data_IF_104614798231
#
_entry.id   IF_104614798231
#
_cell.length_a   1.000
_cell.length_b   1.000
_cell.length_c   1.000
_cell.angle_alpha   90.00
_cell.angle_beta   90.00
_cell.angle_gamma   90.00
#
_symmetry.space_group_name_H-M   'P 1'
#
loop_
_entity.id
_entity.type
_entity.pdbx_description
1 polymer ?
#
# COMPACT_ATOMS: atom_id res chain seq x y z
N UNK A 1 9.52 22.18 -7.24
CA UNK A 1 8.61 22.11 -8.59
C UNK A 1 9.99 21.25 -9.22
N UNK A 2 9.32 20.11 -10.14
CA UNK A 2 10.28 19.33 -10.98
C UNK A 2 9.27 19.29 -12.15
N UNK A 3 10.40 18.75 -13.43
CA UNK A 3 9.93 18.76 -14.76
C UNK A 3 10.25 17.43 -14.96
N UNK A 4 9.07 16.41 -15.85
CA UNK A 4 9.20 14.93 -15.69
C UNK A 4 9.83 15.16 -17.24
N UNK A 5 10.86 14.12 -17.99
CA UNK A 5 11.48 14.12 -18.71
C UNK A 5 11.07 12.64 -19.73
N UNK A 6 10.94 11.66 -18.81
CA UNK A 6 10.97 10.40 -19.72
C UNK A 6 10.06 9.34 -17.97
N UNK A 7 8.83 8.60 -18.71
CA UNK A 7 8.69 7.78 -17.25
C UNK A 7 8.54 6.61 -17.33
N UNK A 8 9.17 5.93 -16.55
CA UNK A 8 9.43 4.85 -16.77
C UNK A 8 9.18 3.97 -15.30
N UNK A 9 8.01 2.88 -15.20
CA UNK A 9 7.44 2.09 -13.86
C UNK A 9 7.36 3.20 -12.76
N UNK A 10 7.96 2.82 -11.95
CA UNK A 10 8.00 3.61 -10.44
C UNK A 10 8.75 4.48 -10.07
N UNK A 11 10.10 4.83 -11.33
CA UNK A 11 11.35 5.36 -11.09
C UNK A 11 10.85 6.83 -12.64
N UNK A 12 10.95 8.06 -12.19
CA UNK A 12 10.89 8.82 -13.21
C UNK A 12 11.79 9.42 -13.32
N UNK A 13 12.27 9.76 -14.64
CA UNK A 13 13.66 10.97 -14.81
C UNK A 13 13.63 12.02 -14.67
N UNK A 14 13.98 13.03 -14.01
CA UNK A 14 12.98 14.49 -13.66
C UNK A 14 14.70 15.13 -13.33
N UNK A 15 14.56 17.04 -13.49
CA UNK A 15 15.34 17.86 -13.34
C UNK A 15 14.87 18.69 -12.53
N UNK A 16 15.33 18.88 -10.98
CA UNK A 16 14.89 19.99 -9.81
C UNK A 16 15.11 21.12 -10.58
N UNK A 17 14.23 21.98 -10.66
CA UNK A 17 14.22 23.16 -11.19
C UNK A 17 14.92 24.13 -10.00
N UNK A 18 14.61 23.81 -8.79
CA UNK A 18 15.68 24.39 -7.66
C UNK A 18 17.28 24.09 -7.47
N UNK A 19 17.67 22.82 -7.77
CA UNK A 19 18.92 22.73 -7.86
C UNK A 19 19.43 22.35 -9.33
N UNK A 20 18.79 22.59 -10.17
CA UNK A 20 19.33 21.77 -11.99
C UNK A 20 19.66 20.85 -12.36
N UNK A 21 19.57 20.11 -11.09
CA UNK A 21 20.02 18.31 -11.23
C UNK A 21 19.08 17.58 -12.26
N UNK A 22 19.62 16.44 -12.71
CA UNK A 22 18.86 15.55 -12.74
C UNK A 22 19.29 14.56 -11.95
N UNK A 23 17.84 13.64 -12.32
CA UNK A 23 18.05 12.28 -11.52
C UNK A 23 16.44 11.50 -12.02
N UNK A 24 16.95 10.40 -11.25
CA UNK A 24 16.11 9.77 -11.05
C UNK A 24 15.18 9.63 -9.83
N UNK A 25 13.20 9.84 -9.78
CA UNK A 25 12.77 10.42 -8.70
C UNK A 25 11.65 9.40 -8.62
N UNK A 26 11.37 8.55 -7.31
CA UNK A 26 10.43 7.68 -6.95
C UNK A 26 8.79 8.47 -7.10
N UNK A 27 7.99 8.00 -8.43
CA UNK A 27 6.87 8.36 -8.94
C UNK A 27 6.19 8.41 -7.83
N UNK A 28 5.85 7.58 -7.01
CA UNK A 28 4.91 7.73 -5.86
C UNK A 28 5.48 9.22 -4.80
N UNK A 29 6.53 9.92 -5.34
CA UNK A 29 6.51 10.91 -4.35
C UNK A 29 6.33 12.20 -5.14
N UNK A 30 5.53 12.27 -6.29
CA UNK A 30 5.39 13.47 -6.51
C UNK A 30 3.99 13.54 -7.17
N UNK A 31 3.60 14.38 -7.18
CA UNK A 31 2.06 15.12 -7.92
C UNK A 31 2.31 15.89 -8.76
N UNK A 32 1.10 16.27 -9.74
CA UNK A 32 1.06 16.95 -10.71
C UNK A 32 0.85 18.05 -10.01
N UNK A 33 1.76 19.50 -10.43
CA UNK A 33 1.52 21.01 -9.91
C UNK A 33 -0.35 21.08 -10.19
N UNK A 34 -0.73 21.53 -9.41
CA UNK A 34 -1.70 21.45 -9.51
C UNK A 34 -3.07 20.87 -8.89
N UNK A 35 -2.92 19.43 -9.21
CA UNK A 35 -3.74 18.45 -8.82
C UNK A 35 -3.72 18.11 -7.59
N UNK A 36 -4.93 17.99 -6.97
CA UNK A 36 -5.30 17.31 -5.66
C UNK A 36 -4.77 16.39 -4.91
N UNK A 37 -3.76 15.47 -5.59
CA UNK A 37 -2.57 15.18 -4.96
C UNK A 37 -1.26 15.66 -4.24
N UNK A 38 -1.45 16.87 -4.29
CA UNK A 38 -1.17 18.08 -3.38
C UNK A 38 -1.28 18.50 -2.46
N UNK A 39 -2.56 17.89 -2.04
CA UNK A 39 -2.86 18.62 -1.14
C UNK A 39 -2.93 17.47 0.27
N UNK A 40 -2.61 17.96 1.47
CA UNK A 40 -2.20 16.74 2.33
C UNK A 40 -3.29 15.82 3.15
N UNK A 41 -4.80 16.73 3.07
CA UNK A 41 -5.81 15.76 3.78
C UNK A 41 -6.50 15.14 1.75
N UNK A 42 -5.75 14.59 0.95
CA UNK A 42 -6.53 14.43 -0.37
C UNK A 42 -5.60 13.04 -0.48
N UNK A 43 -6.30 11.34 -0.27
CA UNK A 43 -6.02 10.85 -0.11
C UNK A 43 -6.65 9.46 -1.64
N UNK A 44 -5.75 9.31 -2.48
CA UNK A 44 -5.82 8.56 -3.55
C UNK A 44 -6.06 7.40 -3.81
N UNK A 45 -7.14 6.80 -4.02
CA UNK A 45 -7.46 5.55 -4.47
C UNK A 45 -7.49 4.50 -2.73
N UNK A 46 -7.64 4.98 -1.91
CA UNK A 46 -7.97 4.68 -0.21
C UNK A 46 -9.16 4.17 -0.11
N UNK A 47 -9.56 3.04 0.08
CA UNK A 47 -11.08 2.30 0.45
C UNK A 47 -11.33 2.90 1.49
N UNK A 48 -13.02 2.94 1.34
CA UNK A 48 -13.48 3.42 3.14
C UNK A 48 -12.98 2.20 4.15
N UNK A 49 -13.10 0.81 4.41
CA UNK A 49 -11.93 0.13 5.15
C UNK A 49 -10.60 0.38 5.41
N UNK A 50 -9.99 1.06 4.61
CA UNK A 50 -8.55 1.52 4.62
C UNK A 50 -8.14 2.98 5.30
N UNK A 51 -9.61 3.98 4.89
CA UNK A 51 -9.81 5.28 5.80
C UNK A 51 -10.39 4.92 7.27
N UNK A 52 -11.21 4.54 7.57
CA UNK A 52 -11.29 3.95 8.50
C UNK A 52 -10.20 3.48 9.54
N UNK A 53 -9.68 2.66 9.22
CA UNK A 53 -8.13 2.33 9.74
C UNK A 53 -6.93 3.23 9.96
N UNK A 54 -7.02 4.27 9.13
CA UNK A 54 -5.77 5.40 8.92
C UNK A 54 -6.35 6.36 9.88
N UNK A 55 -7.68 6.67 9.99
CA UNK A 55 -8.13 7.58 10.73
C UNK A 55 -7.97 6.78 12.19
N UNK A 56 -8.22 6.09 12.32
CA UNK A 56 -7.82 5.10 13.67
C UNK A 56 -7.35 5.15 14.40
N UNK A 57 -6.16 5.23 13.24
CA UNK A 57 -4.38 4.93 14.00
C UNK A 57 -3.86 6.08 14.91
N UNK A 58 -3.29 6.19 15.50
CA UNK A 58 -2.95 6.33 17.05
C UNK A 58 -2.14 7.74 16.18
N UNK A 59 -2.17 8.93 16.78
CA UNK A 59 -1.98 10.32 16.51
C UNK A 59 -2.56 11.26 15.53
N UNK A 60 -3.88 10.71 15.23
CA UNK A 60 -4.97 11.00 14.92
C UNK A 60 -5.64 11.56 16.04
N UNK A 61 -6.82 12.91 15.86
CA UNK A 61 -7.46 13.83 16.73
C UNK A 61 -9.21 13.36 16.62
N UNK A 62 -10.54 13.99 17.20
CA UNK A 62 -11.39 14.47 16.67
C UNK A 62 -11.53 15.79 15.48
N UNK A 63 -12.28 15.39 14.95
CA UNK A 63 -12.25 15.93 13.85
C UNK A 63 -11.10 15.86 12.81
N UNK A 64 -10.47 15.02 13.06
CA UNK A 64 -8.90 14.45 11.81
C UNK A 64 -9.92 13.76 10.50
N UNK A 65 -9.18 14.13 9.35
CA UNK A 65 -10.17 14.00 8.14
C UNK A 65 -9.52 13.47 7.03
N UNK A 66 -9.81 13.17 6.18
CA UNK A 66 -9.46 12.54 4.52
C UNK A 66 -10.86 13.13 3.76
N UNK A 67 -10.29 13.51 2.43
CA UNK A 67 -10.93 13.13 0.96
C UNK A 67 -10.13 11.85 0.10
N UNK A 68 -11.15 11.20 0.00
CA UNK A 68 -11.03 10.26 -0.74
C UNK A 68 -11.68 9.89 -2.04
N UNK A 69 -11.52 9.09 -3.20
CA UNK A 69 -11.85 9.27 -4.02
C UNK A 69 -13.49 8.00 -3.90
N UNK A 70 -14.51 8.20 -4.30
CA UNK A 70 -15.88 7.40 -4.31
C UNK A 70 -15.35 6.05 -4.60
N UNK A 71 -15.98 4.98 -3.58
CA UNK A 71 -15.66 3.88 -4.14
C UNK A 71 -16.72 3.24 -4.88
N UNK A 72 -18.16 4.26 -4.84
CA UNK A 72 -19.19 3.54 -5.31
C UNK A 72 -19.83 4.32 -6.28
N UNK A 73 -18.81 5.53 -6.77
CA UNK A 73 -19.29 6.58 -7.86
C UNK A 73 -18.30 7.21 -8.52
N UNK A 74 -18.09 6.65 -9.41
CA UNK A 74 -16.89 7.28 -10.16
C UNK A 74 -16.42 8.62 -10.35
N UNK A 75 -15.87 9.79 -10.10
CA UNK A 75 -15.44 10.92 -10.26
C UNK A 75 -16.70 11.27 -9.29
N UNK A 76 -16.75 10.92 -8.35
CA UNK A 76 -17.48 11.64 -7.22
C UNK A 76 -16.33 11.20 -5.63
N UNK A 77 -16.73 12.30 -4.95
CA UNK A 77 -15.47 12.09 -4.01
C UNK A 77 -16.09 11.70 -2.80
N UNK A 78 -15.59 11.37 -1.26
CA UNK A 78 -15.98 10.53 0.00
C UNK A 78 -15.18 11.30 0.98
N UNK A 79 -15.72 12.16 2.04
CA UNK A 79 -14.83 13.03 3.09
C UNK A 79 -15.25 12.03 4.42
N UNK A 80 -14.50 11.48 4.82
CA UNK A 80 -13.85 10.30 5.66
C UNK A 80 -13.51 11.38 7.08
N UNK A 81 -14.47 11.37 8.71
CA UNK A 81 -13.88 12.36 9.70
C UNK A 81 -13.99 11.41 10.65
N UNK A 82 -12.52 11.40 11.68
CA UNK A 82 -12.86 10.75 12.58
C UNK A 82 -13.75 11.67 14.06
N UNK A 83 -14.97 10.70 14.71
CA UNK A 83 -15.59 10.76 15.40
C UNK A 83 -15.89 10.62 16.80
N UNK A 84 -16.16 10.60 17.65
CA UNK A 84 -16.59 10.17 19.36
C UNK A 84 -17.96 9.55 19.69
N UNK A 85 -18.32 8.45 19.65
CA UNK A 85 -19.63 7.92 19.78
C UNK A 85 -19.54 7.20 21.32
N UNK A 86 -20.11 7.92 22.29
CA UNK A 86 -20.49 7.62 23.71
C UNK A 86 -20.53 5.92 23.70
N UNK A 87 -20.79 5.51 23.11
CA UNK A 87 -21.70 4.09 22.57
C UNK A 87 -20.75 2.95 22.21
N UNK A 88 -20.36 3.79 21.09
CA UNK A 88 -19.27 3.08 19.96
C UNK A 88 -17.78 3.46 19.96
N UNK A 89 -17.64 4.44 21.06
CA UNK A 89 -15.99 5.00 21.12
C UNK A 89 -15.95 5.72 19.65
N UNK A 90 -14.29 5.58 19.64
CA UNK A 90 -14.11 6.14 18.16
C UNK A 90 -14.71 5.57 17.28
N UNK A 91 -15.50 6.41 15.97
CA UNK A 91 -16.20 5.70 15.18
C UNK A 91 -15.22 6.54 13.86
N UNK A 92 -15.75 6.34 12.69
CA UNK A 92 -15.43 7.22 11.41
C UNK A 92 -16.66 7.44 10.52
N UNK A 93 -17.43 8.60 10.48
CA UNK A 93 -18.66 9.19 9.28
C UNK A 93 -17.97 9.15 8.48
N UNK A 94 -18.95 9.13 7.22
CA UNK A 94 -18.30 9.04 6.33
C UNK A 94 -19.54 9.63 5.14
N UNK A 95 -19.15 10.88 4.12
CA UNK A 95 -19.99 11.85 3.43
C UNK A 95 -19.40 11.85 2.05
N UNK A 96 -20.27 11.54 1.43
CA UNK A 96 -20.88 11.70 0.03
C UNK A 96 -20.27 13.19 -0.28
N UNK A 97 -19.43 13.18 -0.79
CA UNK A 97 -19.13 14.44 -1.90
C UNK A 97 -19.91 14.52 -3.40
N UNK A 98 -20.70 15.16 -3.25
CA UNK A 98 -21.37 15.23 -5.11
C UNK A 98 -20.76 16.20 -5.69
N UNK A 99 -20.52 16.08 -7.00
CA UNK A 99 -20.40 16.65 -7.99
C UNK A 99 -21.55 17.56 -8.83
N UNK A 100 -21.60 19.08 -9.47
CA UNK A 100 -22.72 19.20 -9.80
C UNK A 100 -21.91 19.61 -11.09
N UNK A 101 -22.84 19.52 -12.12
CA UNK A 101 -22.80 19.47 -13.46
C UNK A 101 -21.96 20.80 -14.24
N UNK A 102 -21.95 21.93 -13.25
CA UNK A 102 -21.23 23.09 -13.74
C UNK A 102 -19.52 23.18 -12.96
N UNK A 103 -19.57 22.21 -12.45
CA UNK A 103 -18.04 22.33 -11.73
C UNK A 103 -17.98 22.63 -10.15
N UNK A 104 -18.95 22.31 -9.53
CA UNK A 104 -19.14 22.97 -8.07
C UNK A 104 -19.12 21.41 -7.05
N UNK A 105 -18.97 21.58 -6.03
CA UNK A 105 -18.68 20.28 -4.46
C UNK A 105 -20.10 21.04 -3.60
N UNK A 106 -20.48 19.63 -3.05
CA UNK A 106 -21.40 19.97 -2.06
C UNK A 106 -21.31 18.14 -0.98
N UNK A 107 -21.81 18.63 0.27
CA UNK A 107 -22.48 17.45 1.16
C UNK A 107 -23.60 18.07 1.02
N UNK A 108 -24.13 18.90 1.39
CA UNK A 108 -25.09 19.44 1.80
C UNK A 108 -25.85 20.36 0.40
N UNK A 109 -27.23 20.46 0.01
CA UNK A 109 -27.23 21.24 -1.00
C UNK A 109 -27.36 22.79 -0.33
N UNK A 110 -27.32 23.13 0.70
CA UNK A 110 -27.63 24.21 1.49
C UNK A 110 -26.33 24.87 0.75
N UNK A 111 -25.02 24.46 1.45
CA UNK A 111 -23.73 24.92 1.10
C UNK A 111 -23.11 24.38 -0.47
N UNK A 112 -22.81 24.95 -1.66
CA UNK A 112 -22.10 24.79 -2.70
C UNK A 112 -20.84 25.46 -2.58
N UNK A 113 -19.53 24.47 -3.24
CA UNK A 113 -18.36 25.46 -2.94
C UNK A 113 -17.93 24.84 -4.39
N UNK A 114 -16.73 25.76 -5.14
CA UNK A 114 -16.16 25.97 -6.67
C UNK A 114 -14.96 24.98 -6.77
N UNK A 115 -14.78 24.58 -5.24
CA UNK A 115 -13.76 23.71 -4.78
C UNK A 115 -13.61 22.72 -3.99
N UNK A 116 -12.82 21.65 -3.99
CA UNK A 116 -12.66 20.94 -2.60
C UNK A 116 -11.73 21.44 -1.46
N UNK A 117 -11.30 22.33 -1.74
CA UNK A 117 -10.37 23.55 -1.09
C UNK A 117 -11.11 24.01 -0.16
N UNK A 118 -12.25 25.02 -0.77
CA UNK A 118 -12.98 25.68 -0.56
C UNK A 118 -13.82 24.85 0.69
N UNK A 119 -14.47 23.99 0.49
CA UNK A 119 -15.30 22.97 1.02
C UNK A 119 -14.65 22.78 2.31
N UNK A 120 -13.57 21.97 2.40
CA UNK A 120 -12.53 22.04 3.43
C UNK A 120 -11.85 22.99 4.38
N UNK A 121 -11.93 24.48 3.96
CA UNK A 121 -11.91 25.87 4.07
C UNK A 121 -13.13 25.74 5.38
N UNK A 122 -14.41 25.90 4.82
CA UNK A 122 -15.63 25.94 5.30
C UNK A 122 -15.98 25.05 6.71
N UNK A 123 -15.83 24.18 6.47
CA UNK A 123 -16.17 22.77 7.42
C UNK A 123 -14.97 22.79 8.29
N UNK A 124 -13.91 23.33 8.44
CA UNK A 124 -12.67 23.99 9.59
C UNK A 124 -13.33 24.54 10.20
N UNK A 125 -14.02 25.90 9.43
CA UNK A 125 -14.63 26.97 10.78
C UNK A 125 -15.62 26.47 11.53
N UNK A 126 -16.57 25.50 10.89
CA UNK A 126 -17.63 24.96 11.58
C UNK A 126 -17.79 23.63 11.21
N UNK A 127 -18.79 23.07 12.16
CA UNK A 127 -19.18 21.21 11.68
C UNK A 127 -20.52 21.36 10.69
N UNK A 128 -21.45 22.52 10.35
CA UNK A 128 -22.38 22.70 9.45
C UNK A 128 -23.10 21.70 8.89
N UNK A 129 -23.42 20.75 9.74
CA UNK A 129 -24.30 19.51 9.94
C UNK A 129 -23.41 18.08 10.06
N UNK A 130 -22.07 18.52 9.88
CA UNK A 130 -21.40 17.31 10.21
C UNK A 130 -20.61 16.45 11.19
N UNK A 131 -20.38 15.94 12.37
CA UNK A 131 -20.38 14.84 13.08
C UNK A 131 -19.57 16.12 14.00
N UNK A 132 -18.41 16.61 13.30
CA UNK A 132 -17.55 16.89 13.90
C UNK A 132 -16.90 17.87 12.71
N UNK A 133 -16.67 19.42 13.40
CA UNK A 133 -15.42 20.24 12.82
C UNK A 133 -14.35 19.85 12.24
N UNK A 134 -14.06 19.73 11.01
CA UNK A 134 -12.49 19.84 10.75
C UNK A 134 -11.63 19.86 11.52
N UNK A 135 -10.49 19.50 11.59
CA UNK A 135 -9.55 19.94 12.50
C UNK A 135 -7.89 19.89 11.50
N UNK A 136 -7.46 18.56 11.48
CA UNK A 136 -6.37 18.17 11.05
C UNK A 136 -6.53 16.92 9.94
N UNK A 137 -5.42 17.20 8.78
CA UNK A 137 -5.66 15.95 7.90
C UNK A 137 -5.20 14.80 8.84
N UNK A 138 -5.41 13.81 7.85
CA UNK A 138 -5.79 12.63 8.51
C UNK A 138 -3.58 12.17 8.30
N UNK A 139 -3.04 11.78 9.60
CA UNK A 139 -1.79 11.00 9.66
C UNK A 139 -1.62 10.47 8.34
N UNK A 140 -0.80 10.45 7.36
CA UNK A 140 -0.21 9.65 6.52
C UNK A 140 0.87 9.16 6.70
N UNK A 141 0.94 7.51 6.42
CA UNK A 141 2.38 7.10 6.77
C UNK A 141 3.15 7.62 5.16
N UNK A 142 4.53 7.89 5.71
CA UNK A 142 5.10 8.24 4.43
C UNK A 142 5.36 7.29 3.49
N UNK A 143 5.08 7.60 2.02
CA UNK A 143 4.95 6.64 0.73
C UNK A 143 6.54 5.50 1.31
N UNK A 144 6.38 4.39 0.41
CA UNK A 144 7.88 3.48 1.10
C UNK A 144 8.66 4.05 -0.61
N UNK A 145 9.81 4.26 -0.08
CA UNK A 145 10.87 4.38 -1.66
C UNK A 145 10.55 2.88 -2.71
N UNK A 146 10.14 3.16 -3.64
CA UNK A 146 10.37 1.89 -4.57
C UNK A 146 11.45 1.35 -4.76
N UNK A 147 11.89 0.18 -4.55
CA UNK A 147 12.61 -1.18 -5.20
C UNK A 147 13.87 0.11 -6.25
N UNK A 148 15.24 -0.58 -5.97
CA UNK A 148 16.08 0.38 -6.88
C UNK A 148 15.73 -0.16 -8.29
N UNK A 149 15.55 0.66 -9.35
CA UNK A 149 15.79 0.64 -10.80
C UNK A 149 16.84 -0.67 -11.28
N UNK A 150 16.06 -1.75 -11.63
CA UNK A 150 16.57 -2.32 -12.47
C UNK A 150 17.45 -3.77 -11.54
N UNK A 151 17.42 -3.45 -10.25
CA UNK A 151 18.01 -4.14 -9.46
C UNK A 151 17.04 -5.69 -9.02
N UNK A 152 16.70 -6.15 -9.98
CA UNK A 152 16.09 -7.46 -10.01
C UNK A 152 17.06 -8.96 -9.54
N UNK A 153 17.91 -9.25 -10.33
CA UNK A 153 18.87 -9.93 -9.80
C UNK A 153 20.02 -9.18 -8.81
N UNK A 154 20.20 -9.26 -7.95
CA UNK A 154 21.12 -8.56 -7.05
C UNK A 154 22.65 -9.67 -6.19
N UNK A 155 23.73 -8.80 -5.90
CA UNK A 155 24.84 -9.62 -5.93
C UNK A 155 24.77 -9.60 -4.14
N UNK A 156 25.19 -11.11 -3.73
CA UNK A 156 24.84 -11.54 -2.46
C UNK A 156 25.37 -10.16 -1.33
N UNK A 157 26.85 -9.73 -1.94
CA UNK A 157 27.61 -8.64 -1.04
C UNK A 157 26.47 -7.43 -0.98
N UNK A 158 25.62 -7.31 -1.92
CA UNK A 158 25.00 -6.23 -1.54
C UNK A 158 24.05 -5.85 -0.26
N UNK A 159 23.95 -7.58 0.50
CA UNK A 159 23.14 -7.89 1.78
C UNK A 159 23.67 -7.97 2.71
N UNK A 160 23.88 -7.38 4.09
CA UNK A 160 24.13 -7.63 5.29
C UNK A 160 23.05 -8.60 6.00
N UNK A 161 23.53 -9.80 6.20
CA UNK A 161 22.65 -10.49 7.14
C UNK A 161 22.80 -9.88 8.24
N UNK A 162 21.81 -9.69 9.45
CA UNK A 162 21.64 -9.03 10.92
C UNK A 162 21.21 -9.89 11.89
N UNK A 163 19.77 -10.49 11.53
CA UNK A 163 19.05 -11.03 12.85
C UNK A 163 18.04 -12.29 12.00
N UNK A 164 18.33 -13.70 12.58
CA UNK A 164 17.47 -14.29 11.96
C UNK A 164 16.23 -14.45 13.11
N UNK A 165 15.04 -14.10 11.71
CA UNK A 165 13.83 -14.08 12.01
C UNK A 165 13.27 -15.00 12.84
N UNK A 166 13.86 -16.00 11.85
CA UNK A 166 13.02 -18.25 11.50
C UNK A 166 13.78 -18.64 11.01
N UNK A 167 13.64 -19.97 11.22
CA UNK A 167 14.05 -21.65 10.36
C UNK A 167 12.64 -22.42 10.31
N UNK A 168 12.41 -22.72 8.83
CA UNK A 168 11.55 -23.59 8.31
C UNK A 168 11.76 -24.82 7.57
N UNK A 169 11.40 -25.92 7.45
CA UNK A 169 11.78 -26.72 6.52
C UNK A 169 12.50 -26.34 5.28
N UNK A 170 12.37 -25.72 4.23
CA UNK A 170 12.98 -25.33 3.28
C UNK A 170 13.99 -23.65 3.43
N UNK A 171 14.31 -23.48 4.52
CA UNK A 171 15.80 -22.83 4.76
C UNK A 171 15.12 -22.04 6.15
N UNK A 172 16.26 -20.75 5.99
CA UNK A 172 16.05 -19.52 6.51
C UNK A 172 15.62 -18.34 6.53
N UNK A 173 14.76 -17.56 7.55
CA UNK A 173 14.71 -16.18 7.40
C UNK A 173 15.25 -15.03 8.72
N UNK A 174 15.66 -14.30 7.29
CA UNK A 174 16.52 -13.15 7.91
C UNK A 174 16.50 -12.19 8.03
N UNK A 175 16.69 -11.30 8.78
CA UNK A 175 16.51 -9.90 9.06
C UNK A 175 17.52 -9.17 8.15
N UNK A 176 17.88 -8.13 6.89
CA UNK A 176 19.01 -8.03 6.46
C UNK A 176 18.84 -6.52 5.90
N UNK A 177 20.68 -6.03 5.74
CA UNK A 177 20.14 -4.78 4.84
C UNK A 177 20.47 -4.47 3.70
N UNK A 178 20.02 -3.94 3.24
CA UNK A 178 20.80 -4.24 1.17
C UNK A 178 21.36 -2.71 1.40
N UNK A 179 22.40 -2.42 0.45
CA UNK A 179 23.21 -1.07 0.14
C UNK A 179 23.14 -0.40 1.40
N UNK A 180 23.51 -0.81 2.86
CA UNK A 180 23.39 -0.30 3.74
C UNK A 180 22.32 0.87 4.33
N UNK A 181 21.17 0.39 3.75
CA UNK A 181 20.04 1.61 3.67
C UNK A 181 18.66 1.27 3.38
N UNK A 182 18.68 0.15 2.89
CA UNK A 182 16.98 -0.63 3.03
C UNK A 182 17.21 -2.01 3.55
N UNK A 183 16.27 -1.87 4.81
CA UNK A 183 15.91 -3.01 5.54
C UNK A 183 14.69 -3.54 5.08
N UNK A 184 15.49 -4.64 4.57
CA UNK A 184 14.63 -6.48 4.07
C UNK A 184 14.54 -7.46 4.74
N UNK A 185 14.08 -8.13 4.10
CA UNK A 185 14.05 -9.52 5.17
C UNK A 185 14.36 -10.71 3.85
N UNK A 186 15.07 -11.64 3.92
CA UNK A 186 16.06 -12.73 3.29
C UNK A 186 15.39 -13.70 3.72
N UNK A 187 14.85 -14.72 2.38
CA UNK A 187 15.09 -15.97 2.93
C UNK A 187 15.70 -17.05 2.06
N UNK A 188 16.72 -17.23 2.66
CA UNK A 188 17.70 -18.34 2.58
C UNK A 188 17.19 -20.00 2.00
N UNK A 189 17.42 -20.28 0.77
CA UNK A 189 17.26 -21.49 -0.30
C UNK A 189 18.02 -22.69 0.67
N UNK A 190 17.46 -24.11 1.04
CA UNK A 190 19.18 -25.28 1.04
C UNK A 190 19.66 -25.44 -0.18
N UNK A 191 20.61 -25.28 -0.33
CA UNK A 191 21.27 -25.98 -1.78
C UNK A 191 20.91 -27.24 -2.18
N UNK A 192 20.39 -27.51 -3.43
CA UNK A 192 19.47 -28.45 -4.20
C UNK A 192 18.40 -28.57 -3.70
N UNK A 193 17.25 -27.54 -3.15
CA UNK A 193 15.90 -27.93 -3.01
C UNK A 193 15.54 -27.35 -4.45
N UNK A 194 15.91 -26.96 -5.23
CA UNK A 194 15.18 -26.65 -6.54
C UNK A 194 16.26 -25.78 -7.78
N UNK A 195 16.11 -26.32 -8.57
CA UNK A 195 16.79 -25.79 -10.44
C UNK A 195 16.00 -24.17 -10.24
N UNK A 196 17.31 -23.79 -10.68
CA UNK A 196 17.49 -22.01 -10.75
C UNK A 196 16.57 -21.18 -11.62
N UNK A 197 16.33 -22.52 -12.46
CA UNK A 197 15.36 -21.94 -14.00
C UNK A 197 14.01 -21.69 -13.30
N UNK A 198 13.70 -23.07 -12.51
CA UNK A 198 12.40 -23.26 -12.05
C UNK A 198 12.03 -22.17 -10.90
N UNK A 199 13.12 -22.12 -10.33
CA UNK A 199 12.70 -20.54 -9.49
C UNK A 199 12.56 -19.23 -9.97
N UNK A 200 13.84 -19.36 -11.07
CA UNK A 200 12.92 -17.57 -12.08
C UNK A 200 11.93 -17.65 -12.23
N UNK A 201 11.62 -18.57 -13.35
CA UNK A 201 10.50 -18.76 -13.59
C UNK A 201 8.99 -18.17 -13.04
N UNK A 202 9.30 -18.88 -11.57
CA UNK A 202 8.39 -18.68 -10.51
C UNK A 202 8.38 -17.27 -9.87
N UNK A 203 9.74 -16.79 -9.49
CA UNK A 203 9.87 -15.86 -9.20
C UNK A 203 9.49 -14.36 -9.59
N UNK A 204 9.49 -14.73 -11.43
CA UNK A 204 9.17 -13.61 -12.46
C UNK A 204 7.66 -13.35 -12.08
N UNK A 205 6.89 -14.80 -12.18
CA UNK A 205 5.51 -14.37 -12.10
C UNK A 205 5.05 -13.41 -10.71
N UNK A 206 5.26 -13.69 -9.90
CA UNK A 206 5.93 -13.19 -8.56
C UNK A 206 5.89 -11.26 -8.61
N UNK A 207 6.89 -11.20 -9.17
CA UNK A 207 7.05 -9.75 -9.24
C UNK A 207 5.97 -9.36 -9.89
N UNK A 208 5.22 -9.64 -10.46
CA UNK A 208 3.58 -8.87 -11.55
C UNK A 208 2.63 -8.82 -10.09
N UNK A 209 2.97 -9.38 -9.17
CA UNK A 209 1.61 -9.51 -8.36
C UNK A 209 2.17 -8.48 -7.22
N UNK A 210 1.15 -7.15 -7.68
CA UNK A 210 1.93 -6.05 -6.89
C UNK A 210 0.07 -5.97 -5.98
N UNK A 211 -0.14 -6.10 -4.60
CA UNK A 211 -1.28 -5.58 -3.51
C UNK A 211 -0.80 -5.64 -2.59
N UNK A 212 -1.24 -4.63 -1.91
CA UNK A 212 -1.14 -4.02 -0.63
C UNK A 212 -1.67 -4.51 0.52
N UNK A 213 -1.97 -6.17 0.30
CA UNK A 213 -2.05 -7.19 0.73
C UNK A 213 -1.56 -8.04 0.99
N UNK A 214 -0.30 -8.46 0.00
CA UNK A 214 0.54 -9.20 -0.32
C UNK A 214 2.10 -8.54 0.15
N UNK A 215 2.99 -9.45 0.31
CA UNK A 215 4.44 -9.14 0.34
C UNK A 215 4.70 -8.83 -0.56
N UNK A 216 5.24 -7.74 -0.68
CA UNK A 216 6.47 -7.56 -2.11
C UNK A 216 7.53 -7.43 -2.26
N UNK A 217 7.69 -8.62 -3.81
CA UNK A 217 9.11 -9.44 -3.81
C UNK A 217 10.36 -8.22 -4.35
N UNK A 218 10.90 -8.14 -3.65
CA UNK A 218 12.03 -7.23 -4.14
C UNK A 218 12.79 -7.45 -5.40
N UNK A 219 13.75 -8.47 -4.99
CA UNK A 219 15.07 -9.20 -5.86
C UNK A 219 15.02 -10.50 -5.13
N UNK A 220 16.28 -10.93 -6.11
CA UNK A 220 16.78 -12.25 -6.12
C UNK A 220 17.82 -12.73 -5.59
N UNK A 221 18.59 -13.40 -5.45
CA UNK A 221 20.13 -14.14 -5.41
C UNK A 221 19.95 -15.26 -6.20
N UNK A 222 20.55 -15.67 -7.46
CA UNK A 222 20.02 -16.75 -8.65
C UNK A 222 21.57 -17.78 -8.35
N UNK A 223 22.25 -17.43 -7.93
CA UNK A 223 23.41 -17.91 -7.27
C UNK A 223 23.26 -18.54 -5.86
N UNK A 224 23.46 -20.27 -5.93
CA UNK A 224 23.35 -20.74 -4.31
C UNK A 224 24.45 -20.30 -3.56
N UNK A 225 23.80 -20.54 -1.96
CA UNK A 225 22.30 -20.77 -2.11
C UNK A 225 20.82 -19.45 -2.42
N UNK A 226 20.31 -19.87 -2.96
CA UNK A 226 19.70 -19.09 -3.56
C UNK A 226 18.78 -18.20 -2.37
N UNK A 227 18.47 -17.02 -2.57
CA UNK A 227 18.13 -16.05 -1.93
C UNK A 227 16.81 -15.47 -2.28
N UNK A 228 15.48 -15.02 -1.43
CA UNK A 228 14.82 -14.61 -1.92
C UNK A 228 14.44 -13.13 -0.88
N UNK A 229 14.12 -12.09 -1.63
CA UNK A 229 14.50 -10.66 -0.80
C UNK A 229 13.03 -10.03 -0.89
N UNK A 230 12.47 -9.98 0.06
CA UNK A 230 10.98 -8.51 0.49
C UNK A 230 11.25 -7.81 1.31
N UNK A 231 10.31 -6.96 1.68
CA UNK A 231 9.87 -5.82 2.15
C UNK A 231 9.71 -6.86 4.07
N UNK A 232 10.50 -5.83 4.97
CA UNK A 232 10.66 -6.30 6.42
C UNK A 232 9.38 -6.11 7.25
N UNK A 233 8.73 -7.06 7.53
CA UNK A 233 7.64 -6.62 7.88
C UNK A 233 7.90 -7.13 10.12
N UNK A 234 8.06 -5.55 10.75
CA UNK A 234 8.17 -5.50 11.48
C UNK A 234 7.78 -5.46 12.88
N UNK A 235 6.00 -6.08 12.64
CA UNK A 235 5.20 -6.15 13.51
C UNK A 235 5.04 -7.49 14.29
N UNK A 236 6.29 -9.28 14.14
CA UNK A 236 6.12 -9.98 14.72
C UNK A 236 5.22 -11.42 13.85
N UNK A 237 5.11 -12.38 14.76
CA UNK A 237 5.63 -13.88 14.10
C UNK A 237 4.55 -14.45 12.98
N UNK A 238 3.06 -14.42 13.58
CA UNK A 238 2.22 -14.38 12.23
C UNK A 238 1.74 -14.04 11.41
N UNK A 239 2.57 -12.21 10.77
CA UNK A 239 2.77 -11.95 9.39
C UNK A 239 3.59 -12.15 8.81
N UNK A 240 4.15 -12.64 9.10
CA UNK A 240 5.92 -13.28 8.58
C UNK A 240 5.44 -15.01 8.19
N UNK A 241 4.96 -15.42 8.94
CA UNK A 241 4.62 -16.92 8.24
C UNK A 241 3.65 -16.78 7.50
N UNK A 242 2.61 -16.19 7.88
CA UNK A 242 1.23 -15.96 6.61
C UNK A 242 1.90 -15.38 4.89
N UNK A 243 2.91 -14.41 5.04
CA UNK A 243 3.02 -13.58 4.29
C UNK A 243 3.94 -14.14 3.49
N UNK A 244 4.75 -14.91 4.10
CA UNK A 244 6.02 -16.11 3.24
C UNK A 244 5.67 -17.41 2.77
N UNK A 245 4.12 -17.76 3.89
CA UNK A 245 3.92 -18.98 3.18
C UNK A 245 2.73 -18.85 2.09
N UNK A 246 2.46 -17.69 1.66
CA UNK A 246 1.67 -17.15 0.43
C UNK A 246 2.64 -16.87 -0.57
N UNK A 247 3.79 -16.13 -0.02
CA UNK A 247 4.95 -15.88 -1.15
C UNK A 247 5.40 -17.43 -1.44
N UNK A 248 5.45 -17.84 -0.63
CA UNK A 248 6.19 -19.64 -1.42
C UNK A 248 5.42 -20.41 -1.87
N UNK A 249 4.11 -20.52 -1.10
CA UNK A 249 2.94 -21.13 -2.30
C UNK A 249 2.72 -20.99 -3.70
N UNK A 250 3.14 -19.40 -3.83
CA UNK A 250 3.57 -19.12 -5.26
C UNK A 250 5.31 -19.13 -5.96
N UNK A 251 6.18 -19.34 -5.39
CA UNK A 251 7.14 -19.96 -6.03
C UNK A 251 7.83 -21.18 -5.77
N UNK A 252 6.93 -22.05 -4.85
CA UNK A 252 7.41 -23.35 -4.85
C UNK A 252 6.59 -24.87 -4.58
N UNK A 253 5.02 -24.14 -4.90
CA UNK A 253 4.10 -25.20 -5.10
C UNK A 253 3.72 -24.77 -6.73
N UNK A 254 3.52 -25.57 -7.40
CA UNK A 254 2.57 -25.60 -8.28
C UNK A 254 1.16 -24.92 -8.37
N UNK A 255 0.70 -23.70 -7.89
CA UNK A 255 -0.14 -23.56 -8.32
C UNK A 255 -0.33 -23.55 -9.61
N UNK A 256 -1.14 -24.33 -9.95
CA UNK A 256 -1.73 -23.66 -11.34
C UNK A 256 -2.75 -22.64 -11.01
N UNK A 257 -2.48 -21.81 -11.64
CA UNK A 257 -3.68 -20.25 -11.81
C UNK A 257 -3.90 -20.75 -13.36
N UNK A 258 -4.87 -21.74 -13.47
CA UNK A 258 -5.61 -21.68 -14.93
C UNK A 258 -6.49 -20.53 -14.78
N UNK A 259 -5.62 -20.15 -15.71
CA UNK A 259 -7.23 -18.94 -16.54
C UNK A 259 -8.31 -19.51 -16.72
N UNK A 260 -9.29 -19.69 -15.47
CA UNK A 260 -11.12 -19.36 -15.89
C UNK A 260 -11.84 -19.57 -14.88
N UNK A 261 -12.47 -19.12 -14.93
CA UNK A 261 -13.75 -19.02 -13.82
C UNK A 261 -13.99 -18.67 -12.44
N UNK A 262 -14.91 -17.39 -12.14
CA UNK A 262 -15.59 -16.72 -11.32
C UNK A 262 -15.87 -16.75 -9.75
N UNK A 263 -15.68 -16.84 -9.09
CA UNK A 263 -16.47 -17.57 -7.40
C UNK A 263 -18.04 -16.16 -7.35
N UNK A 264 -18.78 -16.36 -7.65
CA UNK A 264 -19.92 -15.96 -6.65
C UNK A 264 -20.69 -16.78 -5.92
N UNK A 265 -21.25 -16.05 -5.06
CA UNK A 265 -21.47 -16.64 -3.64
C UNK A 265 -22.47 -17.56 -3.72
N UNK A 266 -22.44 -18.22 -2.72
CA UNK A 266 -23.78 -19.39 -2.00
C UNK A 266 -23.42 -20.71 -2.57
N UNK A 267 -22.93 -21.25 -1.73
CA UNK A 267 -23.53 -22.94 -1.24
C UNK A 267 -22.72 -23.58 -0.57
N UNK A 268 -23.17 -23.82 0.83
CA UNK A 268 -22.53 -24.72 1.94
C UNK A 268 -23.69 -25.96 1.87
N UNK A 269 -23.05 -26.97 1.73
CA UNK A 269 -23.39 -28.10 2.87
C UNK A 269 -22.62 -28.47 3.93
N UNK A 270 -23.84 -28.46 4.85
CA UNK A 270 -22.99 -29.40 6.77
C UNK A 270 -23.68 -30.33 5.94
N UNK A 271 -23.63 -31.41 7.15
CA UNK A 271 -22.39 -31.78 8.77
C UNK A 271 -21.70 -33.20 8.39
N UNK A 272 -20.88 -34.02 9.23
CA UNK A 272 -20.97 -34.92 9.66
C UNK A 272 -19.51 -35.61 9.56
N UNK A 273 -18.07 -35.34 9.99
CA UNK A 273 -17.19 -36.14 10.22
C UNK A 273 -17.15 -35.99 11.47
N UNK A 274 -17.63 -36.78 13.19
CA UNK A 274 -16.70 -36.97 14.23
C UNK A 274 -15.48 -37.79 14.32
N UNK A 275 -14.73 -37.84 15.19
CA UNK A 275 -13.55 -38.84 15.56
C UNK A 275 -12.30 -38.56 15.25
N UNK A 276 -11.58 -38.24 15.98
CA UNK A 276 -11.00 -38.15 17.53
C UNK A 276 -10.29 -36.44 17.25
#
# INVERSE_FOLDING_TARGET
>A
MEQTLLRSGEWWRARSLATRKEGYIPSNYVARVNSLETEEWFFKGISRKDAERQLLAPGNVLGSFMIRDSETTKGSYSLSVRDYDPQHRDTVKHYKIRTLDNGGFYISPRSTFGSLQELVAHYKKASDGLCQKLTVPCMSSKPQKPWEKDAWEIPRESLKMEKKLGAGQFGEVWMATYNKHAKVAVKTMKPGSMFVEAFLAEANLMKTLQHDKLVKLHAVVTEEPIYIITEFMAKGATCWELGYQLCLLLVTCRVRVDSDMVLCPSRCPQPGQELF
#
